data_IF_404295514385
#
_entry.id   IF_404295514385
#
_cell.length_a   1.000
_cell.length_b   1.000
_cell.length_c   1.000
_cell.angle_alpha   90.00
_cell.angle_beta   90.00
_cell.angle_gamma   90.00
#
_symmetry.space_group_name_H-M   'P 1'
#
loop_
_entity.id
_entity.type
_entity.pdbx_description
1 polymer ?
#
# COMPACT_ATOMS: atom_id res chain seq x y z
N UNK A 1 -19.61 7.58 2.14
CA UNK A 1 -18.94 6.98 2.10
C UNK A 1 -19.42 5.53 1.82
N UNK A 2 -18.80 5.01 0.93
CA UNK A 2 -18.97 3.37 0.32
C UNK A 2 -18.27 2.59 1.37
N UNK A 3 -18.95 1.64 2.31
CA UNK A 3 -18.15 0.64 2.63
C UNK A 3 -17.44 -0.25 1.71
N UNK A 4 -16.54 -0.03 1.71
CA UNK A 4 -14.99 -1.27 1.16
C UNK A 4 -14.91 -2.57 2.23
N UNK A 5 -15.28 -3.45 1.59
CA UNK A 5 -15.04 -4.64 2.45
C UNK A 5 -13.77 -4.95 2.64
N UNK A 6 -13.24 -4.17 1.64
CA UNK A 6 -11.91 -4.16 1.37
C UNK A 6 -10.95 -4.19 2.25
N UNK A 7 -11.12 -3.09 3.63
CA UNK A 7 -10.46 -3.09 4.81
C UNK A 7 -10.17 -4.06 5.30
N UNK A 8 -11.12 -5.06 5.68
CA UNK A 8 -10.83 -6.22 6.18
C UNK A 8 -10.18 -7.39 5.62
N UNK A 9 -9.85 -7.60 4.42
CA UNK A 9 -8.63 -8.03 3.50
C UNK A 9 -7.36 -7.90 3.68
N UNK A 10 -7.22 -6.19 3.99
CA UNK A 10 -5.44 -6.22 4.38
C UNK A 10 -5.05 -5.92 5.70
N UNK A 11 -4.13 -6.87 6.23
CA UNK A 11 -3.42 -7.27 7.74
C UNK A 11 -1.86 -6.31 7.89
N UNK A 12 -1.96 -4.76 7.14
CA UNK A 12 -1.01 -4.17 6.94
C UNK A 12 -1.15 -2.62 6.36
N UNK A 13 -0.78 -1.45 7.41
CA UNK A 13 -1.02 -0.38 6.95
C UNK A 13 0.48 0.12 6.86
N UNK A 14 0.43 0.77 5.39
CA UNK A 14 1.75 1.07 5.05
C UNK A 14 1.61 3.29 5.36
N UNK A 15 2.87 3.29 5.68
CA UNK A 15 2.22 4.94 5.86
C UNK A 15 3.75 5.88 5.54
N UNK A 16 3.38 7.32 4.78
CA UNK A 16 4.16 8.00 4.41
C UNK A 16 4.28 8.84 5.25
N UNK A 17 5.91 9.54 5.60
CA UNK A 17 5.73 10.17 6.47
C UNK A 17 5.62 11.44 5.59
N UNK A 18 5.73 12.62 6.59
CA UNK A 18 5.63 13.72 5.80
C UNK A 18 6.88 14.24 4.85
N UNK A 19 7.11 15.12 3.77
CA UNK A 19 7.86 14.92 3.01
C UNK A 19 9.05 15.90 3.09
N UNK A 20 8.76 17.20 4.35
CA UNK A 20 9.84 18.11 4.65
C UNK A 20 10.78 17.04 5.45
N UNK A 21 10.53 15.65 6.56
CA UNK A 21 11.35 15.16 6.98
C UNK A 21 12.78 14.52 5.93
N UNK A 22 12.65 14.43 4.66
CA UNK A 22 13.17 14.07 3.67
C UNK A 22 14.43 15.29 3.46
N UNK A 23 14.11 16.50 3.82
CA UNK A 23 15.10 17.75 3.54
C UNK A 23 15.83 18.23 4.82
N UNK A 24 15.64 17.21 6.01
CA UNK A 24 16.57 16.94 7.00
C UNK A 24 17.84 15.97 6.71
N UNK A 25 18.77 16.57 7.48
CA UNK A 25 20.08 15.62 7.52
C UNK A 25 19.90 14.13 8.07
N UNK A 26 20.55 12.94 7.87
CA UNK A 26 20.29 11.76 8.66
C UNK A 26 19.69 11.44 9.56
N UNK A 27 20.89 12.46 10.54
CA UNK A 27 20.45 12.04 12.33
C UNK A 27 18.81 12.48 12.45
N UNK A 28 18.65 13.69 11.85
CA UNK A 28 17.80 14.60 12.12
C UNK A 28 16.13 13.09 11.86
N UNK A 29 16.25 13.27 10.38
CA UNK A 29 15.00 12.43 9.37
C UNK A 29 15.06 11.37 10.63
N UNK A 30 16.05 10.57 10.93
CA UNK A 30 15.62 8.97 11.82
C UNK A 30 15.15 9.40 13.46
N UNK A 31 15.32 10.47 13.97
CA UNK A 31 14.78 11.49 14.77
C UNK A 31 13.52 11.22 14.75
N UNK A 32 13.19 11.63 13.78
CA UNK A 32 11.57 12.49 13.39
C UNK A 32 11.22 11.01 13.37
N UNK A 33 11.34 10.81 12.15
CA UNK A 33 10.91 9.24 12.19
C UNK A 33 10.37 7.94 13.05
N UNK A 34 11.26 8.35 14.03
CA UNK A 34 11.14 7.22 15.44
C UNK A 34 10.39 8.31 16.26
N UNK A 35 9.88 9.50 16.49
CA UNK A 35 8.88 10.42 17.00
C UNK A 35 7.60 10.24 16.62
N UNK A 36 7.53 10.28 15.04
CA UNK A 36 6.13 9.56 14.51
C UNK A 36 5.58 8.37 14.81
N UNK A 37 6.77 7.45 14.36
CA UNK A 37 6.57 5.77 15.04
C UNK A 37 5.73 5.35 16.46
N UNK A 38 6.31 6.22 17.60
CA UNK A 38 5.63 6.60 18.76
C UNK A 38 4.75 7.61 18.79
N UNK A 39 4.38 8.65 18.45
CA UNK A 39 3.39 9.40 18.01
C UNK A 39 1.99 8.41 17.58
N UNK A 40 2.24 7.51 16.59
CA UNK A 40 1.27 6.53 16.00
C UNK A 40 0.73 5.44 17.16
N UNK A 41 2.24 4.66 17.67
CA UNK A 41 1.60 4.06 18.63
C UNK A 41 1.27 3.88 19.43
N UNK A 42 1.34 5.15 20.40
CA UNK A 42 0.79 6.07 21.71
C UNK A 42 -0.84 6.33 21.43
N UNK A 43 -1.43 6.61 19.95
CA UNK A 43 -2.41 6.90 19.37
C UNK A 43 -3.65 5.38 19.46
N UNK A 44 -2.41 4.47 19.28
CA UNK A 44 -3.31 3.21 18.81
C UNK A 44 -3.55 2.83 20.06
N UNK A 45 -2.43 2.81 21.29
CA UNK A 45 -2.64 2.02 22.25
C UNK A 45 -3.77 2.93 23.00
N UNK A 46 -4.02 4.29 23.23
CA UNK A 46 -4.80 5.18 23.60
C UNK A 46 -5.94 4.60 23.54
N UNK A 47 -6.63 3.85 22.19
CA UNK A 47 -7.99 3.58 22.21
C UNK A 47 -8.02 1.51 22.40
N UNK A 48 -6.92 1.51 22.45
CA UNK A 48 -6.68 -0.29 23.15
C UNK A 48 -6.60 -0.88 21.67
N UNK A 49 -6.23 -0.39 20.46
CA UNK A 49 -6.20 -0.61 19.17
C UNK A 49 -4.97 -1.43 19.31
N UNK A 50 -4.70 -2.93 19.11
CA UNK A 50 -3.65 -3.80 19.00
C UNK A 50 -3.00 -3.92 17.56
N UNK A 51 -1.54 -4.23 17.53
CA UNK A 51 -0.90 -4.05 16.81
C UNK A 51 0.06 -4.97 16.62
N UNK A 52 0.48 -6.19 16.00
CA UNK A 52 1.39 -7.11 16.41
C UNK A 52 3.12 -6.85 16.44
N UNK A 53 3.01 -5.80 15.06
CA UNK A 53 4.55 -4.78 14.87
C UNK A 53 4.72 -3.59 14.09
N UNK A 54 5.80 -2.95 14.66
CA UNK A 54 5.61 -2.02 13.28
C UNK A 54 7.48 -1.94 13.00
N UNK A 55 7.44 -1.20 11.83
CA UNK A 55 9.06 -1.09 11.44
C UNK A 55 9.00 -0.09 10.37
N UNK A 56 10.46 0.29 10.49
CA UNK A 56 10.49 1.26 9.32
C UNK A 56 11.44 0.46 8.07
N UNK A 57 11.06 1.03 6.60
CA UNK A 57 11.40 0.04 5.68
C UNK A 57 13.46 0.14 5.91
N UNK A 58 13.61 -0.72 5.25
CA UNK A 58 15.11 -0.52 5.04
C UNK A 58 15.71 0.91 4.42
N UNK A 59 14.79 1.62 3.54
CA UNK A 59 15.23 2.36 2.95
C UNK A 59 14.85 3.93 4.01
N UNK A 60 14.62 3.60 4.80
CA UNK A 60 13.35 4.41 5.61
C UNK A 60 12.68 5.56 5.37
N UNK A 61 11.77 5.06 3.96
CA UNK A 61 11.36 5.68 3.33
C UNK A 61 9.50 5.36 3.50
N UNK A 62 9.55 4.31 5.00
CA UNK A 62 8.60 4.03 4.61
C UNK A 62 8.12 3.36 6.50
N UNK A 63 6.79 3.87 6.89
CA UNK A 63 6.81 2.80 7.98
C UNK A 63 5.60 1.88 8.19
N UNK A 64 5.82 0.72 8.56
CA UNK A 64 4.47 -0.08 8.34
C UNK A 64 3.98 -0.66 9.91
N UNK A 65 3.10 -0.77 10.30
CA UNK A 65 2.36 -1.25 10.99
C UNK A 65 1.33 -3.05 10.81
N UNK A 66 1.71 -3.60 11.31
CA UNK A 66 1.22 -4.89 11.27
C UNK A 66 -0.16 -4.89 12.14
N UNK A 67 -1.11 -5.49 11.93
CA UNK A 67 -2.86 -5.53 12.80
C UNK A 67 -3.05 -6.81 12.30
N UNK A 68 -4.03 -7.07 12.57
CA UNK A 68 -5.35 -8.41 12.36
C UNK A 68 -6.42 -7.88 11.74
N UNK A 69 -6.97 -8.01 10.49
CA UNK A 69 -7.58 -7.76 9.17
C UNK A 69 -8.69 -6.84 9.96
N UNK A 70 -9.45 -7.26 11.11
CA UNK A 70 -10.70 -6.61 11.85
C UNK A 70 -10.19 -5.14 11.94
N UNK A 71 -9.01 -5.34 12.71
CA UNK A 71 -8.59 -3.71 13.17
C UNK A 71 -8.09 -2.62 12.47
N UNK A 72 -7.85 -3.38 10.92
CA UNK A 72 -7.57 -2.38 9.96
C UNK A 72 -8.11 -1.20 9.72
N UNK A 73 -9.71 -0.67 9.99
CA UNK A 73 -10.56 0.37 9.73
C UNK A 73 -10.40 0.67 10.73
N UNK A 74 -10.31 0.64 12.24
CA UNK A 74 -10.27 1.26 13.46
C UNK A 74 -8.97 1.77 13.56
N UNK A 75 -7.57 0.99 12.79
CA UNK A 75 -6.27 1.49 13.04
C UNK A 75 -6.13 2.47 11.72
N UNK A 76 -6.75 2.49 10.73
CA UNK A 76 -7.02 3.44 9.58
C UNK A 76 -7.58 5.13 10.47
N UNK A 77 -8.90 5.14 10.75
CA UNK A 77 -9.37 6.27 12.06
C UNK A 77 -8.33 7.10 12.65
N UNK A 78 -7.60 6.30 13.60
CA UNK A 78 -6.78 6.65 14.13
C UNK A 78 -4.97 7.36 13.42
N UNK A 79 -4.93 6.42 12.72
CA UNK A 79 -3.60 6.95 11.72
C UNK A 79 -3.66 8.21 11.08
N UNK A 80 -4.81 8.24 10.32
CA UNK A 80 -5.25 9.72 9.72
C UNK A 80 -4.84 10.67 10.85
N UNK A 81 -5.21 10.76 11.83
CA UNK A 81 -5.40 11.86 13.58
C UNK A 81 -4.14 12.41 13.14
N UNK A 82 -2.70 11.10 13.28
CA UNK A 82 -1.65 11.63 13.80
C UNK A 82 -0.55 12.22 13.05
N UNK A 83 -0.15 13.75 13.80
CA UNK A 83 0.58 14.88 13.30
C UNK A 83 1.53 14.19 12.37
N UNK A 84 2.25 14.61 11.84
CA UNK A 84 3.45 13.82 10.96
C UNK A 84 3.08 12.85 9.67
N UNK A 85 1.93 12.01 9.69
CA UNK A 85 1.41 11.38 8.75
C UNK A 85 0.88 11.99 7.28
N UNK A 86 1.55 12.36 6.38
CA UNK A 86 1.42 12.38 5.37
C UNK A 86 0.18 11.86 4.44
N UNK A 87 0.35 10.56 3.91
CA UNK A 87 -0.63 9.57 3.91
C UNK A 87 -0.56 8.19 4.49
N UNK A 88 -1.32 7.67 4.27
CA UNK A 88 -1.48 6.09 4.60
C UNK A 88 -2.06 5.07 3.33
N UNK A 89 -2.21 3.83 3.36
CA UNK A 89 -2.57 3.25 2.66
C UNK A 89 -2.36 1.33 3.22
N UNK A 90 -3.54 0.70 3.62
CA UNK A 90 -4.01 -0.39 4.43
C UNK A 90 -3.47 -1.30 3.11
N UNK A 91 -2.62 -2.09 2.75
CA UNK A 91 -2.04 -2.85 2.45
C UNK A 91 -1.98 -4.24 2.06
N UNK A 92 -1.67 -5.37 1.10
CA UNK A 92 -1.35 -6.66 0.78
C UNK A 92 0.06 -6.41 0.87
N UNK A 93 0.78 -7.28 1.70
CA UNK A 93 2.08 -7.51 1.35
C UNK A 93 2.45 -9.10 0.57
N UNK A 94 3.42 -9.24 -0.65
CA UNK A 94 4.27 -10.09 -0.77
C UNK A 94 5.56 -10.28 -1.28
N UNK A 95 5.84 -11.25 -1.72
CA UNK A 95 7.65 -11.39 -2.13
C UNK A 95 7.27 -10.42 -3.80
N UNK A 96 8.83 -9.78 -3.89
CA UNK A 96 8.82 -9.26 -5.49
C UNK A 96 9.02 -10.12 -6.20
N UNK A 97 9.05 -11.65 -6.16
CA UNK A 97 8.35 -12.22 -7.34
C UNK A 97 7.38 -11.92 -8.20
N UNK A 98 8.00 -11.86 -9.82
CA UNK A 98 6.69 -11.72 -10.42
C UNK A 98 5.23 -12.20 -10.48
N UNK A 99 5.72 -13.64 -10.67
CA UNK A 99 4.39 -14.46 -10.06
C UNK A 99 3.14 -13.81 -8.81
N UNK A 100 4.02 -13.51 -7.77
CA UNK A 100 3.35 -13.49 -6.52
C UNK A 100 2.69 -12.21 -6.44
N UNK A 101 3.58 -11.61 -7.45
CA UNK A 101 3.03 -9.81 -7.64
C UNK A 101 1.33 -10.02 -8.15
N UNK A 102 1.47 -11.00 -9.77
CA UNK A 102 0.49 -11.57 -10.06
C UNK A 102 -0.34 -11.60 -9.69
N UNK A 103 -0.52 -12.80 -8.56
CA UNK A 103 -1.65 -13.88 -7.79
C UNK A 103 -2.15 -12.97 -7.14
N UNK A 104 -1.32 -11.36 -5.99
CA UNK A 104 -1.91 -10.82 -5.03
C UNK A 104 -2.76 -9.95 -5.85
N UNK A 105 -2.13 -9.46 -6.89
CA UNK A 105 -2.83 -8.24 -7.79
C UNK A 105 -4.02 -8.56 -8.64
N UNK A 106 -4.17 -10.01 -8.89
CA UNK A 106 -5.73 -10.72 -8.83
C UNK A 106 -6.58 -10.79 -8.05
N UNK A 107 -6.14 -11.10 -6.29
CA UNK A 107 -6.83 -10.83 -5.35
C UNK A 107 -7.24 -9.97 -4.92
N UNK A 108 -6.46 -8.87 -5.18
CA UNK A 108 -7.18 -7.59 -5.28
C UNK A 108 -7.69 -6.96 -6.36
N UNK A 109 -7.65 -7.17 -6.98
CA UNK A 109 -8.87 -6.70 -8.24
C UNK A 109 -10.24 -8.04 -8.30
N UNK A 110 -9.98 -8.80 -7.42
CA UNK A 110 -11.58 -9.85 -7.35
C UNK A 110 -12.67 -8.94 -6.26
N UNK A 111 -11.83 -7.82 -5.18
CA UNK A 111 -12.63 -7.18 -4.50
C UNK A 111 -12.68 -5.89 -5.18
N UNK A 112 -11.97 -5.47 -6.04
CA UNK A 112 -12.60 -3.80 -6.43
C UNK A 112 -13.03 -3.65 -8.12
N UNK A 113 -12.75 -4.95 -8.94
CA UNK A 113 -13.07 -4.67 -10.18
C UNK A 113 -14.33 -5.04 -10.63
N UNK A 114 -15.27 -4.54 -11.24
CA UNK A 114 -16.68 -4.41 -11.31
C UNK A 114 -16.59 -4.31 -13.51
N UNK A 115 -17.81 -4.64 -13.77
CA UNK A 115 -18.00 -4.77 -15.03
C UNK A 115 -17.99 -3.36 -15.82
N UNK A 116 -17.02 -3.34 -16.98
CA UNK A 116 -16.83 -2.20 -17.64
C UNK A 116 -15.75 -1.16 -16.94
N UNK A 117 -15.52 -1.46 -15.99
CA UNK A 117 -14.42 -0.72 -15.35
C UNK A 117 -13.22 -0.42 -16.12
N UNK A 118 -12.65 0.77 -16.17
CA UNK A 118 -11.44 1.30 -16.43
C UNK A 118 -10.96 1.38 -15.23
N UNK A 119 -9.51 0.72 -16.03
CA UNK A 119 -8.20 0.65 -15.19
C UNK A 119 -6.92 1.01 -15.37
N UNK A 120 -5.83 1.41 -14.21
CA UNK A 120 -4.93 1.52 -14.47
C UNK A 120 -3.97 1.18 -13.66
N UNK A 121 -2.85 0.32 -13.61
CA UNK A 121 -1.81 -0.38 -12.78
C UNK A 121 -1.01 0.92 -12.64
N UNK A 122 -0.54 1.34 -11.57
CA UNK A 122 0.10 2.17 -10.96
C UNK A 122 1.63 1.75 -10.26
N UNK A 123 2.47 1.19 -10.60
CA UNK A 123 3.87 0.74 -10.61
C UNK A 123 5.10 1.63 -9.75
N UNK A 124 5.38 1.40 -8.88
CA UNK A 124 6.65 1.99 -8.02
C UNK A 124 8.01 1.32 -7.51
N UNK A 125 8.99 1.15 -8.15
CA UNK A 125 9.93 0.39 -7.58
C UNK A 125 11.30 1.53 -6.83
N UNK A 126 11.78 0.78 -6.08
CA UNK A 126 12.90 1.08 -5.02
C UNK A 126 13.92 0.02 -4.65
N UNK A 127 14.98 0.08 -5.43
CA UNK A 127 16.15 -0.45 -5.26
C UNK A 127 16.21 -1.37 -6.51
N UNK A 128 17.46 -2.53 -6.07
CA UNK A 128 17.67 -3.03 -7.81
C UNK A 128 16.77 -4.48 -8.16
N UNK A 129 16.31 -4.71 -9.39
CA UNK A 129 15.47 -5.72 -9.57
C UNK A 129 15.89 -6.12 -10.63
N UNK A 130 15.26 -7.35 -11.52
CA UNK A 130 15.52 -7.98 -12.39
C UNK A 130 14.66 -7.00 -13.29
N UNK A 131 13.55 -6.60 -13.21
CA UNK A 131 12.79 -5.93 -14.09
C UNK A 131 12.72 -4.34 -13.74
N UNK A 132 12.28 -3.89 -14.80
CA UNK A 132 11.61 -2.44 -14.31
C UNK A 132 10.22 -2.67 -13.74
N UNK A 133 10.07 -1.02 -13.73
CA UNK A 133 8.33 -0.80 -13.11
C UNK A 133 7.34 -0.66 -14.44
N UNK A 134 7.79 -0.77 -15.57
CA UNK A 134 7.14 -0.79 -16.75
C UNK A 134 6.70 -2.11 -17.42
N UNK A 135 8.17 -2.96 -17.11
CA UNK A 135 8.03 -4.48 -17.06
C UNK A 135 7.25 -5.11 -16.20
N UNK A 136 6.73 -4.79 -14.80
CA UNK A 136 5.86 -5.08 -14.08
C UNK A 136 4.48 -4.85 -14.19
N UNK A 137 4.35 -3.57 -14.94
CA UNK A 137 3.13 -2.62 -15.56
C UNK A 137 2.51 -3.40 -16.74
N UNK A 138 2.86 -4.17 -17.41
CA UNK A 138 3.04 -4.80 -18.89
C UNK A 138 2.40 -5.98 -18.23
N UNK A 139 3.19 -6.64 -17.69
CA UNK A 139 3.28 -8.39 -17.64
C UNK A 139 1.76 -8.31 -16.36
N UNK A 140 1.88 -7.86 -15.57
CA UNK A 140 0.37 -7.58 -14.67
C UNK A 140 -0.67 -7.01 -14.83
N UNK A 141 -0.39 -6.56 -15.71
CA UNK A 141 -1.70 -6.08 -16.59
C UNK A 141 -2.39 -6.63 -17.57
N UNK A 142 -1.20 -7.41 -18.50
CA UNK A 142 -2.52 -8.77 -19.31
C UNK A 142 -2.48 -9.94 -18.51
N UNK A 143 -1.86 -10.12 -17.23
CA UNK A 143 -2.37 -11.11 -16.81
C UNK A 143 -4.00 -10.49 -15.79
N UNK A 144 -3.88 -9.50 -15.25
CA UNK A 144 -4.97 -9.19 -14.77
C UNK A 144 -6.27 -8.95 -15.46
N UNK A 145 -6.29 -7.99 -17.29
CA UNK A 145 -6.97 -8.13 -18.27
C UNK A 145 -7.51 -9.84 -18.67
N UNK A 146 -6.53 -10.39 -18.98
CA UNK A 146 -6.86 -12.07 -19.31
C UNK A 146 -7.93 -12.55 -18.37
N UNK A 147 -7.05 -12.66 -16.88
CA UNK A 147 -8.12 -13.21 -16.13
C UNK A 147 -9.29 -12.84 -15.48
N UNK A 148 -9.27 -11.28 -16.32
CA UNK A 148 -10.71 -10.48 -15.71
C UNK A 148 -11.52 -9.96 -17.02
N UNK A 149 -10.94 -11.23 -18.35
CA UNK A 149 -11.62 -10.98 -19.03
C UNK A 149 -13.13 -10.70 -19.83
N UNK A 150 -14.07 -11.65 -18.76
CA UNK A 150 -15.80 -11.61 -18.42
C UNK A 150 -15.95 -10.39 -17.73
N UNK A 151 -15.10 -8.95 -17.06
CA UNK A 151 -15.49 -7.83 -16.76
C UNK A 151 -15.90 -6.97 -17.97
N UNK A 152 -15.21 -7.40 -19.57
CA UNK A 152 -14.68 -6.14 -20.18
C UNK A 152 -14.08 -5.01 -20.02
N UNK A 153 -12.94 -5.41 -19.70
CA UNK A 153 -11.95 -4.06 -18.31
C UNK A 153 -10.96 -3.61 -19.65
N UNK A 154 -11.17 -1.95 -18.80
CA UNK A 154 -10.59 -1.39 -20.10
C UNK A 154 -9.49 -0.20 -20.07
N UNK A 155 -7.93 -0.77 -20.02
CA UNK A 155 -7.39 0.48 -19.78
C UNK A 155 -7.06 1.72 -20.42
N UNK A 156 -7.29 2.61 -18.88
CA UNK A 156 -7.11 4.07 -18.77
C UNK A 156 -5.82 4.65 -18.06
N UNK A 157 -5.20 4.83 -18.18
CA UNK A 157 -4.16 5.64 -17.94
C UNK A 157 -3.94 7.11 -17.43
N UNK A 158 -4.56 8.00 -18.12
CA UNK A 158 -5.48 9.27 -17.87
C UNK A 158 -6.13 9.67 -17.05
N UNK A 159 -7.42 8.27 -16.83
CA UNK A 159 -8.39 9.01 -16.03
C UNK A 159 -9.62 7.75 -15.64
N UNK A 160 -8.65 7.09 -14.87
CA UNK A 160 -8.81 5.29 -14.57
C UNK A 160 -10.24 5.27 -13.64
N UNK A 161 -11.28 4.84 -13.55
CA UNK A 161 -11.45 4.37 -12.67
C UNK A 161 -11.71 3.78 -11.73
N UNK A 162 -10.70 2.86 -11.59
CA UNK A 162 -9.98 2.18 -10.60
C UNK A 162 -8.28 2.14 -10.70
N UNK A 163 -7.58 2.65 -9.44
CA UNK A 163 -6.35 2.47 -9.38
C UNK A 163 -5.78 1.06 -8.68
N UNK A 164 -4.55 0.16 -9.39
CA UNK A 164 -4.41 -0.62 -8.37
C UNK A 164 -2.54 -0.05 -8.02
N UNK A 165 -2.48 0.49 -7.27
CA UNK A 165 -0.97 0.54 -7.02
C UNK A 165 0.22 -0.97 -6.19
N UNK A 166 1.18 -0.86 -7.12
CA UNK A 166 2.12 -2.19 -6.83
C UNK A 166 3.48 -1.13 -6.60
N UNK A 167 3.65 -1.39 -4.73
CA UNK A 167 5.03 -0.56 -4.51
C UNK A 167 5.80 -2.13 -4.67
N UNK A 168 7.33 -1.83 -4.94
CA UNK A 168 8.29 -2.79 -4.70
C UNK A 168 9.36 -1.98 -4.05
N UNK A 169 9.80 -2.86 -2.80
CA UNK A 169 10.70 -2.31 -1.99
C UNK A 169 11.53 -3.38 -1.50
N UNK A 170 12.82 -3.50 -2.01
CA UNK A 170 14.06 -4.73 -1.56
C UNK A 170 12.65 -6.19 -2.09
N UNK A 171 13.01 -6.62 -1.25
CA UNK A 171 12.86 -8.29 -1.01
C UNK A 171 11.15 -8.70 -1.05
N UNK A 172 9.87 -7.05 -0.97
CA UNK A 172 8.75 -7.22 -0.89
C UNK A 172 8.14 -6.31 -1.93
N UNK A 173 6.45 -6.41 -1.83
CA UNK A 173 5.58 -5.60 -3.12
C UNK A 173 4.64 -5.88 -2.37
N UNK A 174 4.24 -4.56 -2.46
CA UNK A 174 2.70 -3.94 -1.31
C UNK A 174 1.75 -3.33 -2.72
N UNK A 175 0.73 -4.81 -2.49
CA UNK A 175 -0.67 -4.14 -3.51
C UNK A 175 -1.81 -3.21 -2.80
N UNK A 176 -2.19 -2.32 -3.45
CA UNK A 176 -3.35 -1.93 -2.71
C UNK A 176 -4.15 -0.55 -3.57
N UNK A 177 -5.24 0.09 -3.13
CA UNK A 177 -5.92 0.56 -3.65
C UNK A 177 -6.11 2.47 -3.48
N UNK A 178 -6.01 2.57 -2.46
CA UNK A 178 -6.20 3.26 -1.63
C UNK A 178 -5.38 4.17 -1.09
N UNK A 179 -5.31 5.67 -1.28
CA UNK A 179 -3.94 5.82 -0.19
C UNK A 179 -5.05 7.24 0.42
N UNK A 180 -4.88 7.43 1.95
CA UNK A 180 -5.83 8.38 2.25
C UNK A 180 -4.77 9.35 3.23
#
# INVERSE_FOLDING_TARGET
MKNTPLLEFYNLIKINPLPEIWLKSRKVKIRMLKALMNNIKNSLKRVKIPFHKYQLSKDSARIFFFFKNEDIKKASEIIKKVFGVYSFSPVLRTSNKLKNIIERTIEVGEEVLTKNDTLALRVKRSGVHEYSSQDVAIKVGQEVIDHFSYLNLKVNLSSPKKEIHIEIRGEFSYIFTDVI
#
